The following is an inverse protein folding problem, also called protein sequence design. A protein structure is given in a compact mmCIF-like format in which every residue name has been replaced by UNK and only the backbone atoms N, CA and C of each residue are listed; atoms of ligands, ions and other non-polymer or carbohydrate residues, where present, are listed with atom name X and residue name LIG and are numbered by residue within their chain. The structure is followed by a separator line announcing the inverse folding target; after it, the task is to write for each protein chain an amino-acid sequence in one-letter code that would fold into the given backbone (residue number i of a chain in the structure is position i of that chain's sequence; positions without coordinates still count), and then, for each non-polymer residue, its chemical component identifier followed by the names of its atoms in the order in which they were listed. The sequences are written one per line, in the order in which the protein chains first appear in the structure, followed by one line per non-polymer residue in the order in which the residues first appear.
data_IF_550559281707
#
_entry.id   IF_550559281707
#
_cell.length_a   1.000
_cell.length_b   1.000
_cell.length_c   1.000
_cell.angle_alpha   90.00
_cell.angle_beta   90.00
_cell.angle_gamma   90.00
#
_symmetry.space_group_name_H-M   'P 1'
#
loop_
_entity.id
_entity.type
_entity.pdbx_description
1 polymer ?
#
# COMPACT_ATOMS: atom_id res chain seq x y z
N UNK A 1 -38.17 -16.50 -10.11
CA UNK A 1 -37.04 -17.70 -10.82
C UNK A 1 -36.26 -17.37 -9.93
N UNK A 2 -36.36 -18.32 -8.29
CA UNK A 2 -35.27 -18.09 -7.98
C UNK A 2 -34.20 -18.90 -8.06
N UNK A 3 -33.23 -18.07 -7.83
CA UNK A 3 -31.56 -18.22 -8.45
C UNK A 3 -31.40 -19.69 -7.15
N UNK A 4 -30.47 -20.20 -8.25
CA UNK A 4 -30.09 -21.91 -7.13
C UNK A 4 -28.77 -21.11 -6.35
N UNK A 5 -28.74 -20.90 -4.68
CA UNK A 5 -27.68 -20.63 -4.19
C UNK A 5 -26.87 -21.40 -4.60
N UNK A 6 -25.65 -21.46 -5.06
CA UNK A 6 -24.53 -22.28 -5.04
C UNK A 6 -24.15 -22.48 -3.89
N UNK A 7 -24.10 -23.98 -3.62
CA UNK A 7 -23.26 -24.79 -2.58
C UNK A 7 -21.46 -24.87 -2.54
N UNK A 8 -21.12 -23.91 -4.02
CA UNK A 8 -19.40 -23.95 -3.89
C UNK A 8 -18.86 -22.99 -3.78
N UNK A 9 -17.75 -22.45 -4.14
CA UNK A 9 -17.03 -21.66 -3.22
C UNK A 9 -17.43 -20.39 -5.12
N UNK A 10 -17.19 -19.18 -4.67
CA UNK A 10 -17.25 -18.11 -5.58
C UNK A 10 -16.20 -18.06 -6.43
N UNK A 11 -16.51 -18.53 -7.64
CA UNK A 11 -15.57 -18.00 -8.79
C UNK A 11 -15.22 -16.96 -8.70
N UNK A 12 -14.04 -16.19 -9.25
CA UNK A 12 -13.78 -14.85 -9.93
C UNK A 12 -12.54 -15.22 -10.70
N UNK A 13 -12.09 -14.85 -11.56
CA UNK A 13 -11.03 -14.62 -12.37
C UNK A 13 -9.64 -13.91 -11.91
N UNK A 14 -9.84 -13.20 -11.07
CA UNK A 14 -8.56 -12.82 -10.30
C UNK A 14 -8.75 -12.99 -8.78
N UNK A 15 -7.78 -12.87 -8.21
CA UNK A 15 -7.63 -12.70 -6.43
C UNK A 15 -6.20 -11.60 -6.24
N UNK A 16 -5.90 -11.15 -5.66
CA UNK A 16 -4.91 -10.04 -5.02
C UNK A 16 -5.24 -10.26 -3.43
N UNK A 17 -3.94 -10.60 -2.94
CA UNK A 17 -3.79 -10.68 -1.83
C UNK A 17 -2.61 -10.19 -1.35
N UNK A 18 -2.62 -9.57 -0.04
CA UNK A 18 -1.30 -8.14 0.48
C UNK A 18 -1.52 -8.34 1.83
N UNK A 19 -0.13 -7.71 2.47
CA UNK A 19 -0.13 -8.09 3.81
C UNK A 19 -0.72 -9.07 4.75
N UNK A 20 -0.47 -10.31 4.38
CA UNK A 20 -0.74 -11.03 5.50
C UNK A 20 -0.51 -11.20 6.38
N UNK A 21 0.88 -11.18 6.77
CA UNK A 21 2.48 -11.30 7.79
C UNK A 21 1.89 -12.67 8.47
N UNK A 22 1.86 -13.51 7.65
CA UNK A 22 1.81 -15.24 8.46
C UNK A 22 3.36 -14.98 9.24
N UNK A 23 3.70 -15.25 10.33
CA UNK A 23 3.97 -15.32 11.30
C UNK A 23 4.31 -14.12 12.57
N UNK A 24 3.39 -13.59 12.04
CA UNK A 24 2.86 -12.68 13.03
C UNK A 24 1.39 -12.66 14.39
N UNK A 25 1.73 -12.44 15.54
CA UNK A 25 0.68 -12.07 15.91
C UNK A 25 -0.72 -12.01 15.44
N UNK A 26 -0.58 -10.36 15.03
CA UNK A 26 -1.36 -10.07 14.16
C UNK A 26 -2.41 -10.67 13.25
N UNK A 27 -1.74 -11.28 12.60
CA UNK A 27 -2.76 -11.84 11.10
C UNK A 27 -3.91 -12.67 11.70
N UNK A 28 -4.33 -12.50 10.77
CA UNK A 28 -5.80 -12.77 11.10
C UNK A 28 -6.25 -14.32 10.42
N UNK A 29 -5.33 -15.28 10.07
CA UNK A 29 -4.97 -16.15 9.69
C UNK A 29 -6.53 -17.11 9.39
N UNK A 30 -7.31 -16.75 10.43
CA UNK A 30 -8.82 -17.64 11.00
C UNK A 30 -9.38 -17.47 9.44
N UNK A 31 -9.78 -16.29 9.62
CA UNK A 31 -10.67 -15.04 8.68
C UNK A 31 -10.13 -15.64 7.40
N UNK A 32 -8.68 -15.02 6.67
CA UNK A 32 -8.25 -15.68 5.48
C UNK A 32 -8.38 -16.94 5.00
N UNK A 33 -8.47 -17.89 6.31
CA UNK A 33 -8.75 -19.27 5.39
C UNK A 33 -9.97 -19.46 5.59
N UNK A 34 -10.90 -18.91 5.84
CA UNK A 34 -12.78 -19.21 5.92
C UNK A 34 -12.75 -18.53 4.62
N UNK A 35 -12.32 -17.33 4.18
CA UNK A 35 -12.26 -16.71 2.87
C UNK A 35 -11.42 -17.22 1.54
N UNK A 36 -10.83 -17.99 2.05
CA UNK A 36 -9.80 -18.71 0.66
C UNK A 36 -11.02 -19.47 0.88
N UNK A 37 -11.97 -20.80 1.91
CA UNK A 37 -12.52 -21.97 1.37
C UNK A 37 -13.60 -21.24 0.03
N UNK A 38 -13.85 -20.32 0.73
CA UNK A 38 -15.85 -19.44 0.16
C UNK A 38 -14.76 -19.12 -1.67
N UNK A 39 -13.86 -18.86 -1.59
CA UNK A 39 -13.50 -17.74 -3.20
C UNK A 39 -12.36 -18.69 -4.04
N UNK A 40 -12.81 -18.76 -5.16
CA UNK A 40 -11.68 -19.86 -5.97
C UNK A 40 -11.24 -18.99 -7.53
N UNK A 41 -10.00 -18.54 -7.61
CA UNK A 41 -9.87 -18.10 -8.76
C UNK A 41 -8.66 -18.65 -9.40
N UNK A 42 -9.06 -18.35 -10.98
CA UNK A 42 -7.82 -18.79 -11.76
C UNK A 42 -6.64 -18.39 -12.05
N UNK A 43 -6.13 -16.70 -11.53
CA UNK A 43 -5.15 -16.40 -11.16
C UNK A 43 -5.37 -15.90 -9.78
N UNK A 44 -4.07 -16.27 -8.93
CA UNK A 44 -3.94 -15.12 -7.61
C UNK A 44 -2.53 -14.20 -6.95
N UNK A 45 -2.47 -13.49 -6.93
CA UNK A 45 -1.46 -12.90 -6.73
C UNK A 45 -1.23 -12.55 -5.40
N UNK A 46 -0.50 -12.58 -4.82
CA UNK A 46 0.37 -12.35 -3.48
C UNK A 46 1.37 -11.28 -3.35
N UNK A 47 0.43 -10.11 -3.22
CA UNK A 47 1.31 -8.96 -3.32
C UNK A 47 1.94 -8.16 -2.69
N UNK A 48 2.92 -9.21 -1.82
CA UNK A 48 4.01 -9.09 -0.70
C UNK A 48 3.61 -8.87 0.70
N UNK A 49 4.44 -8.86 2.03
CA UNK A 49 4.16 -9.02 3.19
C UNK A 49 3.30 -10.33 3.57
N UNK A 50 3.55 -11.34 2.75
CA UNK A 50 2.62 -12.88 3.27
C UNK A 50 3.28 -13.31 4.40
N UNK A 51 4.69 -13.56 4.25
CA UNK A 51 5.15 -13.78 5.81
C UNK A 51 6.02 -13.02 5.92
N UNK A 52 6.06 -12.41 7.47
CA UNK A 52 6.64 -11.88 8.53
C UNK A 52 8.03 -12.03 8.75
N UNK A 53 9.11 -11.80 7.64
CA UNK A 53 10.10 -12.51 8.16
C UNK A 53 10.86 -11.43 9.38
N UNK A 54 10.19 -10.51 9.35
CA UNK A 54 10.88 -9.51 10.30
C UNK A 54 10.91 -10.07 11.73
N UNK A 55 9.34 -10.52 12.16
CA UNK A 55 8.71 -10.77 13.29
C UNK A 55 9.53 -12.43 13.99
N UNK A 56 9.75 -13.55 12.21
CA UNK A 56 9.98 -14.76 12.83
C UNK A 56 11.81 -14.80 12.81
N UNK A 57 12.26 -13.68 12.91
CA UNK A 57 13.76 -13.20 12.96
C UNK A 57 13.49 -12.97 14.68
N UNK A 58 12.46 -12.20 15.22
CA UNK A 58 13.14 -11.99 16.77
C UNK A 58 12.38 -12.93 17.56
N UNK A 59 11.74 -14.01 17.05
CA UNK A 59 10.65 -15.20 17.90
C UNK A 59 9.76 -16.07 16.85
N UNK A 60 10.40 -17.55 16.89
CA UNK A 60 9.39 -18.16 16.06
C UNK A 60 8.06 -18.09 16.87
N UNK A 61 7.43 -17.90 15.58
CA UNK A 61 5.67 -17.79 15.91
C UNK A 61 4.92 -18.62 14.55
N UNK A 62 5.03 -19.79 14.39
CA UNK A 62 4.45 -20.60 13.48
C UNK A 62 2.74 -21.27 13.95
N UNK A 63 1.66 -20.77 13.90
CA UNK A 63 0.17 -21.57 14.41
C UNK A 63 -0.05 -22.55 13.04
N UNK A 64 -0.67 -23.45 13.79
CA UNK A 64 -1.40 -24.41 12.56
C UNK A 64 -2.11 -23.90 11.47
N UNK A 65 -2.91 -22.84 11.93
CA UNK A 65 -3.58 -21.56 10.69
C UNK A 65 -2.73 -21.10 10.04
N UNK A 66 -1.48 -21.00 9.92
CA UNK A 66 -0.36 -20.19 9.23
C UNK A 66 -0.03 -21.30 8.30
N UNK A 67 0.19 -22.30 8.52
CA UNK A 67 0.53 -23.60 8.05
C UNK A 67 -0.79 -23.69 6.91
N UNK A 68 -1.82 -23.97 7.94
CA UNK A 68 -3.12 -24.43 7.05
C UNK A 68 -3.51 -23.50 5.83
N UNK A 69 -3.15 -21.96 5.63
CA UNK A 69 -3.13 -20.87 4.63
C UNK A 69 -2.17 -21.19 3.94
N UNK A 70 -1.02 -21.74 4.10
CA UNK A 70 0.10 -22.22 2.96
C UNK A 70 0.00 -22.89 2.04
N UNK A 71 -0.51 -24.43 2.91
CA UNK A 71 -1.27 -25.28 2.47
C UNK A 71 -2.74 -24.88 1.34
N UNK A 72 -3.56 -24.35 1.62
CA UNK A 72 -4.36 -23.80 0.92
C UNK A 72 -4.17 -23.25 -0.40
N UNK A 73 -3.12 -22.14 -0.45
CA UNK A 73 -2.83 -21.47 -1.24
C UNK A 73 -1.90 -22.53 -2.26
N UNK A 74 -1.18 -23.91 -2.12
CA UNK A 74 -0.46 -24.82 -2.72
C UNK A 74 -1.65 -25.25 -3.43
N UNK A 75 -2.52 -26.05 -2.44
CA UNK A 75 -3.85 -27.03 -3.41
C UNK A 75 -4.34 -26.03 -4.51
N UNK A 76 -4.66 -24.41 -4.06
CA UNK A 76 -5.09 -23.80 -5.44
C UNK A 76 -4.13 -23.97 -6.76
N UNK A 77 -2.89 -23.67 -6.24
CA UNK A 77 -1.77 -24.25 -7.82
C UNK A 77 -1.97 -25.52 -8.16
N UNK A 78 -1.98 -26.47 -6.90
CA UNK A 78 -2.20 -27.91 -7.68
C UNK A 78 -3.70 -27.99 -8.37
N UNK A 79 -4.86 -27.58 -8.27
CA UNK A 79 -5.79 -27.35 -8.79
C UNK A 79 -5.84 -26.84 -10.17
N UNK A 80 -4.98 -26.30 -10.68
CA UNK A 80 -4.32 -25.63 -11.93
C UNK A 80 -4.82 -23.78 -11.79
N UNK A 81 -4.67 -23.09 -10.81
CA UNK A 81 -4.71 -21.70 -10.79
C UNK A 81 -3.24 -21.32 -10.88
N UNK A 82 -3.37 -20.28 -11.50
CA UNK A 82 -1.42 -19.59 -11.60
C UNK A 82 -1.56 -18.84 -10.48
N UNK A 83 -0.46 -18.86 -9.35
CA UNK A 83 -0.16 -18.35 -8.67
C UNK A 83 1.22 -17.13 -8.41
N UNK A 84 1.05 -16.06 -8.32
CA UNK A 84 2.15 -15.28 -8.45
C UNK A 84 3.11 -14.79 -6.96
N UNK A 85 3.90 -14.71 -6.63
CA UNK A 85 4.43 -14.06 -5.31
C UNK A 85 5.36 -12.70 -5.48
N UNK A 86 4.79 -11.88 -5.09
CA UNK A 86 5.82 -10.65 -5.20
C UNK A 86 6.23 -10.32 -4.05
N UNK A 87 7.43 -10.32 -3.34
CA UNK A 87 8.11 -10.25 -2.26
C UNK A 87 7.80 -8.92 -2.15
N UNK A 88 7.13 -8.42 -0.53
CA UNK A 88 7.20 -6.96 -0.45
C UNK A 88 8.48 -6.74 0.85
N UNK A 89 8.22 -6.15 2.06
CA UNK A 89 9.62 -5.89 2.54
C UNK A 89 10.00 -6.49 4.12
N UNK A 90 8.77 -7.13 4.43
CA UNK A 90 8.56 -7.87 5.13
C UNK A 90 9.26 -9.55 4.96
N UNK A 91 8.93 -10.14 3.61
CA UNK A 91 9.68 -11.08 2.80
C UNK A 91 10.40 -10.74 1.70
N UNK A 92 11.38 -9.86 2.16
CA UNK A 92 12.62 -9.45 1.20
C UNK A 92 13.48 -10.63 1.13
N UNK A 93 13.71 -11.48 1.79
CA UNK A 93 14.58 -12.76 1.72
C UNK A 93 13.98 -13.83 0.85
N UNK A 94 13.22 -13.26 0.15
CA UNK A 94 12.59 -14.38 -1.16
C UNK A 94 13.07 -13.41 -2.46
N UNK A 95 13.44 -12.00 -2.15
CA UNK A 95 13.94 -11.38 -3.32
C UNK A 95 14.72 -12.03 -4.46
N UNK A 96 15.63 -13.04 -3.32
CA UNK A 96 17.28 -14.11 -3.74
C UNK A 96 16.36 -14.81 -4.74
N UNK A 97 15.20 -15.04 -4.60
CA UNK A 97 14.79 -16.14 -5.54
C UNK A 97 13.81 -16.03 -6.38
N UNK A 98 13.76 -14.64 -7.34
CA UNK A 98 13.02 -14.75 -8.51
C UNK A 98 13.18 -15.49 -9.61
N UNK A 99 12.21 -15.70 -10.21
CA UNK A 99 12.20 -16.77 -10.85
C UNK A 99 11.80 -18.14 -10.77
N UNK A 100 11.89 -18.44 -9.47
CA UNK A 100 11.93 -19.96 -9.03
C UNK A 100 10.52 -20.34 -8.77
N UNK A 101 10.10 -21.34 -8.38
CA UNK A 101 8.86 -21.70 -8.31
C UNK A 101 8.76 -22.69 -6.94
N UNK A 102 7.94 -22.33 -6.06
CA UNK A 102 7.58 -23.03 -4.75
C UNK A 102 6.05 -24.12 -5.00
N UNK A 103 6.43 -25.39 -5.07
CA UNK A 103 4.64 -25.81 -5.23
C UNK A 103 4.22 -25.03 -6.29
N UNK A 104 4.64 -24.85 -7.56
CA UNK A 104 3.55 -24.27 -8.26
C UNK A 104 3.37 -22.19 -7.79
N UNK A 105 4.00 -22.36 -7.43
CA UNK A 105 4.10 -20.31 -6.61
C UNK A 105 5.28 -19.81 -7.22
N UNK A 106 5.03 -18.91 -8.10
CA UNK A 106 5.63 -18.52 -9.48
C UNK A 106 6.41 -17.28 -8.43
N UNK A 107 8.06 -16.70 -7.69
CA UNK A 107 8.34 -15.98 -7.44
C UNK A 107 8.65 -15.01 -8.40
N UNK A 108 8.41 -13.59 -8.27
CA UNK A 108 8.22 -12.79 -9.43
C UNK A 108 8.77 -11.16 -8.54
N UNK A 109 9.11 -10.59 -9.37
CA UNK A 109 10.24 -9.03 -8.92
C UNK A 109 8.49 -8.16 -9.16
N UNK A 110 7.66 -8.29 -10.18
CA UNK A 110 6.62 -7.58 -10.15
C UNK A 110 5.51 -8.13 -10.97
N UNK A 111 4.81 -8.12 -11.82
CA UNK A 111 3.94 -8.31 -13.14
C UNK A 111 2.85 -7.66 -13.47
N UNK A 112 2.89 -7.66 -14.59
CA UNK A 112 1.65 -7.35 -15.48
C UNK A 112 0.22 -7.89 -15.52
N UNK A 113 -0.66 -7.76 -14.80
CA UNK A 113 -1.98 -8.52 -15.38
C UNK A 113 -2.36 -7.85 -15.96
N UNK A 114 -3.44 -8.32 -17.18
CA UNK A 114 -4.17 -7.82 -18.13
C UNK A 114 -5.53 -8.43 -17.57
N UNK A 115 -5.88 -7.72 -17.41
CA UNK A 115 -7.72 -7.28 -17.22
C UNK A 115 -8.39 -8.17 -18.32
N UNK A 116 -9.58 -8.60 -18.12
CA UNK A 116 -10.44 -9.10 -18.69
C UNK A 116 -11.39 -7.82 -19.56
N UNK A 117 -11.40 -6.26 -19.56
CA UNK A 117 -11.24 -5.75 -20.36
C UNK A 117 -10.18 -4.89 -21.34
N UNK A 118 -8.83 -6.12 -21.23
CA UNK A 118 -7.74 -6.01 -22.03
C UNK A 118 -7.17 -4.61 -21.40
N UNK A 119 -7.14 -4.23 -20.47
CA UNK A 119 -5.98 -3.17 -19.55
C UNK A 119 -4.98 -3.58 -19.11
N UNK A 120 -3.95 -2.96 -19.04
CA UNK A 120 -2.77 -3.67 -18.21
C UNK A 120 -2.55 -2.53 -17.14
N UNK A 121 -2.20 -3.91 -16.14
CA UNK A 121 -2.00 -3.18 -14.65
C UNK A 121 -0.79 -3.72 -13.49
N UNK A 122 0.03 -2.81 -13.40
CA UNK A 122 1.31 -3.11 -12.75
C UNK A 122 0.89 -3.62 -11.44
N UNK A 123 1.25 -4.99 -10.95
CA UNK A 123 0.80 -5.01 -10.08
C UNK A 123 2.77 -5.31 -8.96
N UNK A 124 2.65 -4.63 -7.87
CA UNK A 124 3.39 -4.56 -7.44
C UNK A 124 3.37 -4.47 -5.66
N UNK A 125 4.20 -4.89 -4.57
CA UNK A 125 4.08 -4.66 -3.28
C UNK A 125 4.00 -2.73 -3.14
N UNK A 126 5.09 -2.10 -3.76
CA UNK A 126 4.96 -0.16 -3.53
C UNK A 126 6.42 -0.55 -2.48
N UNK A 127 6.95 -1.21 -1.80
CA UNK A 127 7.66 -0.49 -0.40
C UNK A 127 8.97 0.41 -1.23
N UNK A 128 9.19 -0.22 -2.31
CA UNK A 128 10.48 0.11 -3.14
C UNK A 128 10.40 1.82 -3.50
N UNK A 129 8.81 2.01 -3.61
CA UNK A 129 8.41 3.33 -3.50
C UNK A 129 8.46 4.29 -2.47
N UNK A 130 8.57 3.50 -1.40
CA UNK A 130 8.58 4.55 0.45
C UNK A 130 9.68 4.79 1.05
N UNK A 131 9.85 5.96 0.21
CA UNK A 131 11.40 6.80 0.79
C UNK A 131 11.20 7.37 2.09
N UNK A 132 9.90 7.42 3.09
CA UNK A 132 9.42 7.12 4.05
C UNK A 132 10.03 6.43 5.46
N UNK A 133 9.59 5.40 5.03
CA UNK A 133 9.30 3.91 5.48
C UNK A 133 11.76 3.83 5.98
N UNK A 134 12.42 3.81 4.91
CA UNK A 134 13.31 3.76 5.34
C UNK A 134 13.79 4.91 6.82
N UNK A 135 13.64 5.75 7.23
CA UNK A 135 13.79 6.65 7.77
C UNK A 135 13.02 6.42 9.47
N UNK A 136 11.86 5.63 8.92
CA UNK A 136 10.64 5.80 10.03
C UNK A 136 10.13 4.31 10.66
N UNK A 137 11.52 3.26 10.75
CA UNK A 137 11.00 1.96 11.61
C UNK A 137 11.16 1.81 12.89
N UNK A 138 11.62 3.07 13.61
CA UNK A 138 11.51 3.68 15.12
C UNK A 138 10.35 3.97 15.38
N UNK A 139 9.53 5.04 14.21
CA UNK A 139 8.60 5.15 14.75
C UNK A 139 6.98 4.72 14.66
N UNK A 140 7.46 3.25 13.92
CA UNK A 140 6.29 2.06 14.10
C UNK A 140 6.24 1.16 15.44
N UNK A 141 7.40 1.13 16.00
CA UNK A 141 7.78 0.28 16.71
C UNK A 141 7.04 1.06 18.39
N UNK A 142 7.20 2.13 18.44
CA UNK A 142 6.13 3.12 19.67
C UNK A 142 4.99 2.92 19.19
N UNK A 143 4.42 2.24 18.06
CA UNK A 143 2.63 2.95 17.85
C UNK A 143 1.48 2.09 18.80
N UNK A 144 1.50 0.66 18.75
CA UNK A 144 0.43 0.33 19.73
C UNK A 144 0.64 0.12 21.62
N UNK A 145 1.73 0.86 21.71
CA UNK A 145 1.74 0.94 23.68
C UNK A 145 1.75 2.30 23.93
N UNK A 146 2.13 2.95 22.81
CA UNK A 146 2.54 4.21 23.65
C UNK A 146 1.36 5.31 23.48
N UNK A 147 0.43 5.19 22.52
CA UNK A 147 -1.13 5.43 22.86
C UNK A 147 -1.50 5.93 23.89
N UNK A 148 -1.95 4.28 24.70
CA UNK A 148 -2.30 4.52 25.87
C UNK A 148 -1.64 4.97 27.24
N UNK A 149 0.20 4.61 26.85
CA UNK A 149 0.68 5.41 27.92
C UNK A 149 0.69 6.88 27.46
N UNK A 150 0.71 6.95 26.04
CA UNK A 150 0.96 8.66 26.27
C UNK A 150 -0.55 9.34 26.56
N UNK A 151 -1.78 8.56 27.11
CA UNK A 151 -3.03 9.56 27.49
C UNK A 151 -2.20 9.48 28.76
N UNK A 152 -2.16 8.37 29.65
CA UNK A 152 -1.67 7.99 30.75
C UNK A 152 -0.80 9.61 31.94
N UNK A 153 0.74 9.24 30.61
CA UNK A 153 1.08 10.43 30.95
C UNK A 153 1.06 11.76 30.56
N UNK A 154 0.17 12.25 29.73
CA UNK A 154 -0.06 13.52 29.18
C UNK A 154 -0.83 14.14 30.90
N UNK A 155 -1.36 13.57 31.36
CA UNK A 155 -2.30 14.16 32.50
C UNK A 155 -1.21 13.99 33.81
N UNK A 156 -0.13 13.44 34.15
CA UNK A 156 1.10 13.50 34.90
C UNK A 156 1.93 14.53 34.05
N UNK A 157 2.50 14.43 33.04
CA UNK A 157 3.04 15.71 31.95
C UNK A 157 2.79 16.98 32.75
N UNK A 158 1.34 17.28 31.72
CA UNK A 158 1.03 18.56 32.05
C UNK A 158 1.01 18.67 33.91
N UNK A 159 0.73 17.85 34.66
CA UNK A 159 0.52 18.70 35.99
C UNK A 159 2.35 18.98 36.61
N UNK A 160 3.20 18.10 35.78
CA UNK A 160 4.44 18.77 36.34
C UNK A 160 5.20 19.61 35.83
N UNK A 161 4.72 19.63 34.18
CA UNK A 161 5.25 21.35 33.40
C UNK A 161 4.55 22.12 33.85
N UNK A 162 3.71 22.27 34.73
CA UNK A 162 2.47 23.56 35.29
C UNK A 162 3.33 24.00 35.89
N UNK A 163 3.59 22.94 37.12
CA UNK A 163 4.62 22.70 38.07
C UNK A 163 5.86 23.61 38.06
N UNK A 164 6.28 23.38 37.13
CA UNK A 164 7.62 24.03 36.61
C UNK A 164 7.92 25.28 35.29
N UNK A 165 6.21 25.62 35.60
CA UNK A 165 5.95 27.33 34.67
C UNK A 165 5.88 27.33 33.52
N UNK A 166 5.83 25.92 32.48
CA UNK A 166 6.10 25.38 31.55
C UNK A 166 4.74 25.78 30.64
N UNK A 167 4.58 25.65 29.09
CA UNK A 167 3.24 25.92 28.68
C UNK A 167 2.67 24.14 28.47
N UNK A 168 1.11 24.36 28.57
CA UNK A 168 0.68 23.04 28.35
C UNK A 168 0.74 22.57 27.03
N UNK A 169 1.29 21.32 27.42
CA UNK A 169 1.28 20.41 25.99
C UNK A 169 0.12 19.76 25.37
N UNK A 170 -0.13 19.54 24.45
CA UNK A 170 -1.93 19.30 24.13
C UNK A 170 -1.32 18.13 22.84
N UNK A 171 -2.08 17.07 23.48
CA UNK A 171 -2.53 15.87 22.83
C UNK A 171 -2.94 15.64 21.69
N UNK A 172 -3.97 16.56 21.46
CA UNK A 172 -4.96 16.97 20.78
C UNK A 172 -3.95 17.13 19.14
N UNK A 173 -3.29 18.43 19.81
CA UNK A 173 -2.36 18.90 18.28
C UNK A 173 -1.88 17.83 18.08
N UNK A 174 -0.84 16.91 18.92
CA UNK A 174 0.25 16.16 18.01
C UNK A 174 -0.74 15.32 17.60
N UNK A 175 -2.40 14.43 18.04
CA UNK A 175 -2.91 13.46 17.27
C UNK A 175 -2.92 14.11 15.85
N UNK A 176 -3.66 15.35 15.43
CA UNK A 176 -3.59 16.07 14.46
C UNK A 176 -2.91 16.09 13.47
N UNK A 177 -1.68 16.27 14.11
CA UNK A 177 -0.56 16.32 13.23
C UNK A 177 -0.02 15.11 12.83
N UNK A 178 -0.12 13.94 13.61
CA UNK A 178 0.10 12.93 13.50
C UNK A 178 -0.81 12.30 11.89
N UNK A 179 -2.23 12.23 12.26
CA UNK A 179 -2.94 11.98 11.38
C UNK A 179 -2.58 13.04 9.83
N UNK A 180 -2.84 14.22 9.61
CA UNK A 180 -2.36 14.88 8.38
C UNK A 180 -0.89 14.62 7.88
N UNK A 181 -0.16 14.55 8.69
CA UNK A 181 1.46 13.59 7.67
C UNK A 181 0.76 12.32 7.40
N UNK A 182 0.54 11.39 8.11
CA UNK A 182 -0.41 9.83 7.78
C UNK A 182 -0.78 10.04 6.22
N UNK A 183 -2.11 11.01 6.43
CA UNK A 183 -2.41 11.25 5.13
C UNK A 183 -1.92 12.26 4.00
N UNK A 184 -0.70 12.99 4.35
CA UNK A 184 0.20 13.20 3.39
C UNK A 184 0.90 12.41 2.67
N UNK A 185 1.29 11.24 3.61
CA UNK A 185 2.26 9.90 3.29
C UNK A 185 1.48 9.24 2.20
N UNK A 186 0.24 8.73 2.67
CA UNK A 186 -0.32 8.07 1.58
C UNK A 186 -0.85 8.61 0.29
N UNK A 187 -0.65 10.34 0.44
CA UNK A 187 -1.27 11.14 -0.94
C UNK A 187 0.14 10.73 -2.01
N UNK A 188 1.18 10.64 -0.87
CA UNK A 188 2.72 11.14 -1.76
C UNK A 188 3.34 9.55 -2.41
N UNK A 189 3.16 8.40 -1.46
CA UNK A 189 2.91 7.23 -2.06
C UNK A 189 2.06 6.89 -3.19
N UNK A 190 0.73 7.23 -3.22
CA UNK A 190 0.25 7.27 -4.34
C UNK A 190 0.43 7.40 -5.32
N UNK A 191 0.68 9.10 -5.65
CA UNK A 191 0.80 9.67 -6.35
C UNK A 191 2.53 8.82 -7.11
N UNK A 192 3.22 8.53 -5.88
CA UNK A 192 3.93 8.07 -7.23
C UNK A 192 4.49 6.51 -7.40
N UNK A 193 3.13 6.19 -6.92
CA UNK A 193 3.10 4.70 -7.88
C UNK A 193 2.46 5.42 -8.97
N UNK A 194 1.07 5.75 -9.26
CA UNK A 194 1.00 5.94 -10.05
C UNK A 194 1.70 7.01 -11.35
N UNK A 195 2.69 7.24 -11.31
CA UNK A 195 4.17 7.95 -12.38
C UNK A 195 4.53 6.56 -12.22
N UNK A 196 4.85 5.78 -12.16
CA UNK A 196 5.99 4.45 -12.19
C UNK A 196 5.09 3.90 -13.22
N UNK A 197 3.68 3.93 -12.66
CA UNK A 197 2.43 3.14 -13.64
C UNK A 197 2.40 3.82 -14.94
N UNK A 198 2.32 4.90 -15.48
CA UNK A 198 2.66 6.02 -16.20
C UNK A 198 3.89 5.69 -17.00
N UNK A 199 4.82 5.80 -16.25
CA UNK A 199 6.12 4.94 -17.15
C UNK A 199 6.36 3.85 -17.98
N UNK A 200 5.85 3.01 -17.36
CA UNK A 200 5.57 1.65 -17.65
C UNK A 200 4.21 1.73 -18.62
N UNK A 201 3.71 2.45 -19.16
CA UNK A 201 2.29 2.85 -20.22
C UNK A 201 1.43 1.71 -20.19
N UNK A 202 1.44 1.39 -18.61
CA UNK A 202 0.19 0.42 -18.26
C UNK A 202 -1.22 1.40 -17.84
N UNK A 203 -1.95 0.71 -17.86
CA UNK A 203 -3.46 1.47 -17.22
C UNK A 203 -3.97 1.44 -15.90
N UNK A 204 -2.88 0.85 -15.03
CA UNK A 204 -3.77 1.09 -13.67
C UNK A 204 -2.12 0.86 -12.66
N UNK A 205 -2.37 0.41 -11.37
CA UNK A 205 -1.57 -0.09 -10.80
C UNK A 205 -2.42 -0.75 -9.36
N UNK A 206 -1.83 -2.05 -9.35
CA UNK A 206 -2.42 -2.89 -8.00
C UNK A 206 -1.58 -3.15 -6.84
N UNK A 207 -1.84 -2.54 -5.61
CA UNK A 207 -0.35 -2.96 -4.80
C UNK A 207 -0.79 -3.01 -3.35
N UNK A 208 -0.16 -2.85 -2.18
CA UNK A 208 -0.35 -3.44 -1.14
C UNK A 208 0.19 -2.53 0.04
N UNK A 209 1.29 -2.89 1.13
CA UNK A 209 2.30 -1.88 1.71
C UNK A 209 1.36 -1.15 2.84
N UNK A 210 0.88 0.06 2.75
CA UNK A 210 0.18 0.62 3.24
C UNK A 210 -1.07 0.50 3.95
N UNK A 211 -1.81 -0.78 4.28
CA UNK A 211 -2.83 -1.42 4.29
C UNK A 211 -4.03 -0.45 4.59
N UNK A 212 -3.99 0.10 3.25
CA UNK A 212 -5.51 1.24 3.07
C UNK A 212 -6.23 0.67 1.52
N UNK A 213 -7.35 -0.88 2.09
CA UNK A 213 -7.69 -1.13 0.69
C UNK A 213 -8.79 0.19 -0.02
N UNK A 214 -8.51 0.01 -1.10
CA UNK A 214 -9.02 1.36 -2.21
C UNK A 214 -9.01 1.22 -3.35
N UNK A 215 -9.84 1.59 -4.25
CA UNK A 215 -10.12 1.42 -5.57
C UNK A 215 -10.71 3.25 -5.98
N UNK A 216 -9.38 3.63 -6.78
CA UNK A 216 -9.88 4.73 -7.41
C UNK A 216 -9.23 4.86 -8.49
N UNK A 217 -9.99 5.95 -9.36
CA UNK A 217 -9.68 5.95 -11.07
C UNK A 217 -9.73 7.89 -10.76
N UNK A 218 -7.66 7.39 -11.38
CA UNK A 218 -7.41 8.99 -11.83
C UNK A 218 -7.70 8.98 -13.01
N UNK A 219 -7.48 10.81 -13.76
CA UNK A 219 -7.75 10.77 -15.08
C UNK A 219 -6.44 9.56 -15.46
N UNK A 220 -7.24 8.76 -16.66
CA UNK A 220 -6.49 7.81 -17.68
C UNK A 220 -5.59 6.91 -16.89
N UNK A 221 -5.76 6.90 -15.14
CA UNK A 221 -4.83 5.64 -14.63
C UNK A 221 -5.88 4.59 -13.00
N UNK A 222 -6.28 3.78 -13.21
CA UNK A 222 -6.70 3.18 -11.97
C UNK A 222 -5.62 2.78 -11.13
N UNK A 223 -5.59 3.43 -10.15
CA UNK A 223 -4.99 2.62 -8.76
C UNK A 223 -5.74 1.77 -7.68
N UNK A 224 -5.31 0.88 -7.55
CA UNK A 224 -5.82 -0.45 -6.41
C UNK A 224 -4.82 -0.76 -5.16
N UNK A 225 -5.00 -0.38 -4.01
CA UNK A 225 -4.65 -0.84 -2.90
C UNK A 225 -5.46 -2.33 -2.13
N UNK A 226 -4.66 -3.75 -2.03
CA UNK A 226 -5.36 -4.80 -1.66
C UNK A 226 -5.92 -4.33 -0.05
N UNK A 227 -5.14 -3.79 0.60
CA UNK A 227 -5.65 -3.60 1.88
C UNK A 227 -4.34 -4.22 2.90
N UNK A 228 -4.63 -5.40 4.10
CA UNK A 228 -3.92 -6.23 4.83
C UNK A 228 -5.00 -7.31 5.11
N UNK A 229 -4.39 -8.24 6.07
CA UNK A 229 -5.07 -9.10 6.65
C UNK A 229 -4.70 -9.16 8.16
N UNK A 230 -3.95 -8.04 9.14
CA UNK A 230 -3.92 -7.97 10.11
C UNK A 230 -5.27 -7.06 10.67
N UNK A 231 -5.90 -5.89 10.19
CA UNK A 231 -6.80 -5.01 10.05
C UNK A 231 -8.14 -4.91 9.63
N UNK A 232 -8.09 -4.72 8.83
CA UNK A 232 -9.21 -4.67 7.32
C UNK A 232 -9.43 -5.81 7.31
N UNK A 233 -8.82 -7.01 7.07
CA UNK A 233 -9.37 -8.03 6.19
C UNK A 233 -9.65 -7.68 4.92
N UNK A 234 -8.87 -7.58 4.22
CA UNK A 234 -9.44 -7.23 2.74
C UNK A 234 -9.40 -8.08 1.36
N UNK A 235 -9.63 -8.11 0.41
CA UNK A 235 -9.06 -8.69 -0.35
C UNK A 235 -9.68 -8.05 -1.67
N UNK A 236 -8.80 -7.80 -2.76
CA UNK A 236 -8.94 -7.19 -4.23
C UNK A 236 -9.56 -8.57 -4.92
N UNK A 237 -10.70 -8.45 -5.41
CA UNK A 237 -10.84 -9.47 -6.78
C UNK A 237 -11.59 -8.93 -8.02
N UNK A 238 -10.89 -9.60 -9.32
CA UNK A 238 -11.07 -9.38 -10.50
C UNK A 238 -12.64 -10.38 -10.68
N UNK A 239 -14.16 -9.37 -11.30
CA UNK A 239 -14.60 -10.60 -11.66
C UNK A 239 -14.75 -11.21 -13.22
N UNK A 240 -14.85 -11.95 -13.96
CA UNK A 240 -14.75 -12.02 -15.04
C UNK A 240 -15.37 -11.46 -16.47
N UNK A 241 -15.95 -10.38 -15.74
CA UNK A 241 -16.43 -8.99 -16.72
C UNK A 241 -15.32 -8.03 -16.79
N UNK A 242 -14.63 -8.31 -15.85
CA UNK A 242 -12.96 -7.20 -15.93
C UNK A 242 -13.64 -6.02 -14.66
N UNK A 243 -14.88 -6.17 -13.84
CA UNK A 243 -14.92 -5.75 -12.46
C UNK A 243 -13.99 -5.91 -11.49
N UNK A 244 -13.56 -4.85 -11.10
CA UNK A 244 -12.93 -5.15 -9.63
C UNK A 244 -13.47 -4.75 -8.32
N UNK A 245 -13.52 -5.36 -7.61
CA UNK A 245 -14.24 -5.15 -6.06
C UNK A 245 -13.39 -5.88 -5.06
N UNK A 246 -13.52 -5.06 -4.10
CA UNK A 246 -12.81 -4.87 -2.64
C UNK A 246 -13.88 -5.83 -1.41
N UNK A 247 -13.42 -6.85 -1.43
CA UNK A 247 -13.98 -8.07 -0.39
C UNK A 247 -13.62 -7.48 1.18
N UNK A 248 -14.28 -6.99 2.34
CA UNK A 248 -14.42 -7.39 3.67
C UNK A 248 -14.42 -8.33 3.88
N UNK A 249 -13.63 -9.17 4.77
CA UNK A 249 -14.16 -10.32 5.10
C UNK A 249 -14.26 -10.02 6.80
N UNK A 250 -15.69 -10.29 7.27
CA UNK A 250 -15.55 -10.31 8.97
C UNK A 250 -15.37 -11.86 9.71
N UNK A 251 -15.52 -12.76 8.59
CA UNK A 251 -16.37 -13.73 8.99
C UNK A 251 -17.68 -14.58 9.03
N UNK A 252 -18.13 -15.49 8.62
CA UNK A 252 -19.59 -15.70 8.30
C UNK A 252 -20.13 -15.95 10.33
N UNK A 253 -20.15 -14.81 10.70
CA UNK A 253 -21.40 -15.15 11.32
C UNK A 253 -22.58 -15.96 11.18
N UNK A 254 -23.26 -16.87 11.21
CA UNK A 254 -24.31 -17.90 11.03
C UNK A 254 -25.57 -16.41 10.81
N UNK A 255 -25.44 -16.27 9.72
CA UNK A 255 -26.79 -15.00 9.32
C UNK A 255 -26.50 -13.85 8.80
N UNK A 256 -25.33 -13.54 8.66
CA UNK A 256 -25.51 -11.75 8.16
C UNK A 256 -24.56 -11.81 6.87
N UNK A 257 -25.78 -11.14 6.05
CA UNK A 257 -25.06 -11.08 4.87
C UNK A 257 -24.02 -10.46 4.43
N UNK A 258 -23.46 -10.54 3.12
CA UNK A 258 -22.36 -10.09 2.80
C UNK A 258 -22.63 -8.62 2.49
N UNK A 259 -22.32 -7.82 3.38
CA UNK A 259 -22.34 -6.32 2.93
C UNK A 259 -21.29 -5.52 2.00
N UNK A 260 -21.32 -5.81 0.68
CA UNK A 260 -21.02 -4.96 0.37
C UNK A 260 -21.08 -3.41 0.64
N UNK A 261 -19.76 -3.01 0.76
CA UNK A 261 -19.16 -1.92 1.76
C UNK A 261 -18.82 -1.00 0.27
N UNK A 262 -19.63 -0.48 -0.26
CA UNK A 262 -19.43 0.61 -1.27
C UNK A 262 -19.13 1.91 -0.39
N UNK A 263 -17.60 2.04 -0.30
CA UNK A 263 -16.89 3.14 0.55
C UNK A 263 -17.19 4.40 -0.23
N UNK A 264 -18.52 5.22 0.59
CA UNK A 264 -18.79 6.81 0.29
C UNK A 264 -17.31 7.53 -0.37
N UNK A 265 -17.58 7.99 -1.82
CA UNK A 265 -16.17 9.21 -2.05
C UNK A 265 -16.47 10.08 -1.23
N UNK A 266 -14.75 10.02 -0.18
CA UNK A 266 -14.51 11.09 0.64
C UNK A 266 -15.08 12.40 0.13
N UNK A 267 -16.20 13.20 0.75
CA UNK A 267 -17.01 14.32 0.83
C UNK A 267 -16.20 15.58 -0.37
N UNK A 268 -16.84 16.31 -1.03
CA UNK A 268 -16.59 17.35 -2.08
C UNK A 268 -15.45 18.04 -1.74
N UNK A 269 -15.28 18.53 -0.21
CA UNK A 269 -14.50 19.49 0.36
C UNK A 269 -13.21 19.27 0.63
N UNK A 270 -12.33 18.52 -0.31
CA UNK A 270 -11.87 18.32 0.16
C UNK A 270 -10.92 18.71 -1.43
N UNK A 271 -11.32 18.97 -2.11
CA UNK A 271 -11.53 19.17 -3.48
C UNK A 271 -11.14 20.79 -3.63
N UNK A 272 -10.90 21.99 -2.78
CA UNK A 272 -10.92 23.30 -2.99
C UNK A 272 -9.57 23.20 -2.22
N UNK A 273 -8.46 23.20 -3.07
CA UNK A 273 -7.17 23.45 -3.28
C UNK A 273 -7.03 24.31 -4.29
N UNK A 274 -7.45 25.18 -5.00
CA UNK A 274 -7.41 26.27 -5.90
C UNK A 274 -5.72 26.42 -5.79
N UNK A 275 -4.89 26.60 -6.91
CA UNK A 275 -3.87 26.92 -6.78
C UNK A 275 -3.79 28.72 -6.95
N UNK A 276 -3.33 29.36 -5.74
CA UNK A 276 -3.62 30.52 -5.43
C UNK A 276 -2.48 30.72 -6.69
N UNK A 277 -2.77 31.56 -8.02
CA UNK A 277 -2.23 32.61 -8.94
C UNK A 277 -1.31 33.58 -8.40
N UNK A 278 -0.29 33.69 -8.16
CA UNK A 278 0.65 34.37 -7.65
C UNK A 278 1.17 35.23 -8.56
N UNK A 279 0.78 36.58 -9.11
CA UNK A 279 0.69 37.28 -10.09
C UNK A 279 2.29 38.10 -9.90
N UNK A 280 3.21 37.91 -10.52
CA UNK A 280 4.55 38.06 -10.17
C UNK A 280 4.40 39.85 -10.41
N UNK A 281 4.98 40.38 -9.65
CA UNK A 281 5.49 42.27 -9.54
C UNK A 281 6.47 42.22 -10.85
N UNK A 282 6.21 42.55 -11.90
CA UNK A 282 7.71 42.95 -13.05
C UNK A 282 8.13 43.98 -12.32
N UNK A 283 9.92 43.67 -12.55
CA UNK A 283 10.57 44.58 -12.21
C UNK A 283 10.51 46.17 -12.97
N UNK A 284 10.41 46.74 -12.49
CA UNK A 284 11.00 48.29 -13.01
C UNK A 284 12.54 48.65 -12.80
N UNK A 285 12.68 48.42 -14.09
CA UNK A 285 14.33 49.11 -14.11
C UNK A 285 14.10 50.31 -15.42
N UNK A 286 14.20 51.65 -15.21
CA UNK A 286 14.39 52.41 -15.92
C UNK A 286 15.75 53.17 -15.93
N UNK A 287 16.30 53.29 -16.67
CA UNK A 287 17.46 54.65 -16.98
C UNK A 287 19.10 53.96 -16.74
N UNK A 288 19.66 54.61 -17.67
CA UNK A 288 20.93 55.17 -17.77
C UNK A 288 22.22 54.57 -18.37
N UNK A 289 22.79 54.81 -19.56
CA UNK A 289 23.11 55.08 -20.52
C UNK A 289 25.10 54.80 -19.81
N UNK A 290 25.55 54.47 -20.76
CA UNK A 290 27.09 54.85 -20.98
C UNK A 290 28.13 53.64 -20.91
N UNK A 291 28.66 53.22 -21.95
CA UNK A 291 30.05 53.65 -22.44
C UNK A 291 31.01 52.52 -22.22
N UNK A 292 32.20 51.92 -23.04
CA UNK A 292 33.22 50.85 -23.19
C UNK A 292 32.83 49.60 -23.54
N UNK A 293 33.37 49.48 -24.89
CA UNK A 293 34.26 48.30 -25.28
C UNK A 293 35.48 48.50 -24.96
N UNK A 294 36.37 47.70 -24.92
CA UNK A 294 37.49 47.24 -25.81
C UNK A 294 37.32 45.63 -25.33
N UNK A 295 37.47 44.78 -26.97
CA UNK A 295 38.71 43.91 -27.37
C UNK A 295 39.94 43.52 -26.73
N UNK A 296 39.30 41.93 -27.21
CA UNK A 296 40.21 41.10 -27.78
C UNK A 296 41.79 40.42 -27.13
N UNK A 297 41.85 39.36 -26.67
CA UNK A 297 43.01 38.62 -27.40
C UNK A 297 42.82 37.41 -27.28
N UNK A 298 43.57 36.43 -28.11
CA UNK A 298 43.32 35.15 -28.34
C UNK A 298 44.72 34.44 -27.88
N UNK A 299 44.90 33.17 -27.17
CA UNK A 299 45.94 31.87 -27.92
C UNK A 299 45.85 31.55 -26.49
N UNK A 300 46.35 30.11 -26.84
CA UNK A 300 46.45 29.20 -27.21
C UNK A 300 46.78 27.58 -26.91
N UNK A 301 46.37 26.52 -27.01
CA UNK A 301 46.60 24.85 -27.00
C UNK A 301 48.22 25.01 -27.18
N UNK A 302 48.43 23.58 -26.69
CA UNK A 302 48.21 22.74 -25.69
C UNK A 302 49.59 21.90 -25.34
N UNK A 303 50.16 21.06 -25.07
CA UNK A 303 49.81 19.49 -25.26
C UNK A 303 49.39 18.45 -23.74
N UNK A 304 49.94 17.40 -24.86
CA UNK A 304 49.21 15.76 -23.80
C UNK A 304 50.42 15.69 -22.96
N UNK A 305 50.32 14.63 -22.15
CA UNK A 305 51.14 13.91 -21.23
C UNK A 305 50.44 12.69 -20.15
#
# INVERSE_FOLDING_TARGET
MLERISNGPRRVRTLFLSDIHLGSRGCQADKLLDFLRHHEADTVYLVGDIVDGWQLKTGWYWPQLHNDVVQKLLRQARKGAQLHYIPGNHDEFLRDYYGTHFGGIEVVEDAIHTGADGKRYLVIHGDLFDVVIRHARWLALLGNGAYDLAIWLNTYFNAIRRSLGLTYWSLSQWAKLKVKNAVNFIGEYETTLISEARRRGVDGVICGHIHHAVIRNDPGLCYINCGDWVESCTAVVEHFDGEFEIIKWMGREQGVDESTVALEPLSAEARACEPSTIASPGPRWAGSAAGGSPQVAAGTKPPAG
#
